data_IF_160770234491
#
_entry.id   IF_160770234491
#
_cell.length_a   1.000
_cell.length_b   1.000
_cell.length_c   1.000
_cell.angle_alpha   90.00
_cell.angle_beta   90.00
_cell.angle_gamma   90.00
#
_symmetry.space_group_name_H-M   'P 1'
#
loop_
_entity.id
_entity.type
_entity.pdbx_description
1 polymer ?
#
# COMPACT_ATOMS: atom_id res chain seq x y z
N UNK A 1 -9.87 -0.48 4.05
CA UNK A 1 -9.54 0.05 2.67
C UNK A 1 -9.50 -0.76 1.95
N UNK A 2 -9.20 -2.32 2.07
CA UNK A 2 -9.55 -3.26 0.95
C UNK A 2 -10.93 -3.78 0.64
N UNK A 3 -11.58 -3.93 1.93
CA UNK A 3 -12.94 -4.25 2.08
C UNK A 3 -13.85 -3.11 1.41
N UNK A 4 -13.37 -1.90 1.09
CA UNK A 4 -13.88 -1.09 1.30
C UNK A 4 -13.58 -0.47 -0.57
N UNK A 5 -13.08 -1.35 -1.33
CA UNK A 5 -12.35 -0.83 -2.40
C UNK A 5 -11.69 -0.10 -3.23
N UNK A 6 -10.77 0.35 -2.06
CA UNK A 6 -9.38 1.56 -2.40
C UNK A 6 -8.20 0.58 -2.70
N UNK A 7 -7.82 -0.64 -2.53
CA UNK A 7 -7.10 -2.00 -2.85
C UNK A 7 -7.58 -3.00 -3.46
N UNK A 8 -6.94 -3.36 -4.39
CA UNK A 8 -7.31 -5.05 -4.34
C UNK A 8 -6.24 -6.09 -4.43
N UNK A 9 -6.84 -7.09 -3.91
CA UNK A 9 -5.98 -8.36 -3.87
C UNK A 9 -5.27 -8.40 -5.23
N UNK A 10 -4.18 -8.76 -5.24
CA UNK A 10 -3.12 -8.61 -6.44
C UNK A 10 -2.88 -7.57 -6.69
N UNK A 11 -2.64 -6.13 -6.64
CA UNK A 11 -2.29 -5.02 -6.85
C UNK A 11 -1.29 -5.08 -6.69
N UNK A 12 -0.44 -4.24 -7.75
CA UNK A 12 1.08 -4.21 -7.48
C UNK A 12 1.36 -2.93 -7.09
N UNK A 13 2.08 -2.89 -5.75
CA UNK A 13 2.74 -1.69 -5.30
C UNK A 13 4.04 -1.57 -5.43
N UNK A 14 4.67 -0.25 -5.31
CA UNK A 14 5.71 0.46 -6.42
C UNK A 14 6.40 1.19 -5.31
N UNK A 15 7.71 1.21 -5.43
CA UNK A 15 8.61 2.62 -4.72
C UNK A 15 8.73 3.48 -5.61
N UNK A 16 9.37 3.97 -4.83
CA UNK A 16 10.14 5.35 -5.90
C UNK A 16 11.39 4.54 -6.93
N UNK A 17 12.24 3.82 -5.89
CA UNK A 17 13.15 2.68 -6.96
C UNK A 17 12.52 1.48 -7.84
N UNK A 18 11.44 1.77 -8.22
CA UNK A 18 10.80 0.87 -9.37
C UNK A 18 10.67 -0.65 -8.71
N UNK A 19 11.37 -0.87 -7.49
CA UNK A 19 10.81 -2.19 -6.69
C UNK A 19 8.99 -2.41 -6.89
N UNK A 20 8.72 -3.58 -7.39
CA UNK A 20 7.45 -3.76 -7.12
C UNK A 20 7.44 -5.25 -6.24
N UNK A 21 5.78 -5.34 -5.50
CA UNK A 21 5.96 -6.11 -4.71
C UNK A 21 3.73 -5.72 -4.46
N UNK A 22 3.40 -6.92 -4.46
CA UNK A 22 2.00 -7.14 -4.59
C UNK A 22 1.21 -7.62 -3.37
N UNK A 23 0.18 -7.12 -3.16
CA UNK A 23 -0.86 -7.02 -2.09
C UNK A 23 -1.59 -8.44 -2.42
N UNK A 24 -1.20 -9.02 -0.68
CA UNK A 24 -1.28 -10.26 -1.05
C UNK A 24 -2.67 -11.13 -0.06
N UNK A 25 -3.26 -10.07 0.53
CA UNK A 25 -4.19 -10.53 1.90
C UNK A 25 -5.20 -9.40 1.93
N UNK A 26 -6.09 -9.90 2.74
CA UNK A 26 -7.03 -8.78 3.42
C UNK A 26 -6.90 -7.64 4.14
N UNK A 27 -5.85 -8.23 4.79
CA UNK A 27 -4.73 -7.84 6.13
C UNK A 27 -4.15 -6.75 5.68
N UNK A 28 -3.45 -6.36 4.85
CA UNK A 28 -2.75 -5.38 4.07
C UNK A 28 -1.22 -6.03 3.85
N UNK A 29 -1.01 -7.47 4.06
CA UNK A 29 -0.07 -7.78 3.92
C UNK A 29 0.47 -7.84 2.29
N UNK A 30 1.77 -7.55 1.89
CA UNK A 30 2.63 -7.51 0.94
C UNK A 30 3.31 -8.40 0.39
N UNK A 31 3.88 -9.30 -0.58
CA UNK A 31 4.69 -10.33 -1.05
C UNK A 31 5.96 -9.56 -1.63
N UNK A 32 6.60 -9.66 -0.80
CA UNK A 32 8.21 -9.21 -1.90
C UNK A 32 9.42 -9.93 -1.37
N UNK A 33 10.02 -10.53 -2.51
CA UNK A 33 11.24 -11.62 -2.37
C UNK A 33 10.59 -13.05 -1.69
N UNK A 34 9.32 -13.66 -2.26
CA UNK A 34 9.08 -14.37 -1.44
C UNK A 34 8.18 -14.90 -0.07
N UNK A 35 8.44 -13.87 0.23
CA UNK A 35 8.26 -13.25 1.94
C UNK A 35 6.59 -12.17 1.96
N UNK A 36 6.08 -12.66 2.62
CA UNK A 36 5.00 -12.08 2.84
C UNK A 36 4.86 -11.71 4.60
N UNK A 37 4.50 -10.21 4.85
CA UNK A 37 4.76 -9.41 5.29
C UNK A 37 4.09 -8.21 5.57
N UNK A 38 3.59 -7.23 6.23
CA UNK A 38 3.07 -6.17 6.59
C UNK A 38 3.62 -5.04 5.71
N UNK A 39 2.79 -3.87 5.06
CA UNK A 39 3.56 -3.14 4.07
C UNK A 39 4.76 -2.09 4.41
N UNK A 40 4.66 -2.00 6.21
CA UNK A 40 5.72 -1.16 6.87
C UNK A 40 7.13 -1.92 6.82
N UNK A 41 7.07 -3.51 6.76
CA UNK A 41 8.00 -4.38 6.86
C UNK A 41 8.55 -4.52 5.71
N UNK A 42 7.57 -4.88 4.90
CA UNK A 42 8.02 -4.88 3.19
C UNK A 42 8.69 -3.87 2.66
N UNK A 43 8.03 -2.14 2.82
CA UNK A 43 9.05 -0.70 2.37
C UNK A 43 10.23 -0.99 2.70
N UNK A 44 10.52 -1.34 4.35
CA UNK A 44 11.70 -1.24 4.43
C UNK A 44 12.93 -1.79 3.46
N UNK A 45 12.15 -3.49 3.69
CA UNK A 45 13.17 -4.65 2.95
C UNK A 45 13.34 -3.86 1.68
N UNK A 46 12.12 -3.69 0.79
CA UNK A 46 12.35 -2.82 -0.54
C UNK A 46 13.61 -1.82 -0.37
N UNK A 47 13.68 -0.98 1.02
CA UNK A 47 14.87 0.15 0.59
C UNK A 47 16.01 -0.48 1.59
N UNK A 48 16.33 -1.55 1.41
CA UNK A 48 17.70 -2.05 2.40
C UNK A 48 17.73 -1.66 3.41
N UNK A 49 16.68 -1.09 4.23
CA UNK A 49 16.81 -0.84 5.44
C UNK A 49 16.24 -1.84 7.05
N UNK A 50 16.86 -1.89 7.87
CA UNK A 50 16.96 -2.82 9.14
C UNK A 50 16.38 -2.34 9.91
N UNK A 51 15.39 -1.27 9.49
CA UNK A 51 13.67 -0.48 10.73
C UNK A 51 12.41 -0.77 9.79
N UNK A 52 11.79 -1.09 10.44
CA UNK A 52 10.00 -0.46 10.11
C UNK A 52 10.35 1.05 9.25
N UNK A 53 9.84 1.02 7.98
CA UNK A 53 9.64 2.15 6.79
C UNK A 53 7.66 2.74 7.29
N UNK A 54 7.94 3.94 7.36
CA UNK A 54 6.45 4.42 7.06
C UNK A 54 6.01 4.09 5.25
N UNK A 55 5.38 3.32 5.28
CA UNK A 55 4.60 2.72 4.02
C UNK A 55 3.72 3.62 3.03
N UNK A 56 3.21 4.69 3.90
CA UNK A 56 2.66 5.48 3.32
C UNK A 56 3.29 6.80 2.39
N UNK A 57 4.81 7.15 2.76
CA UNK A 57 5.80 7.99 2.16
C UNK A 57 6.35 7.88 1.12
N UNK A 58 6.35 6.25 0.81
CA UNK A 58 7.20 4.99 0.26
C UNK A 58 6.92 4.29 -1.19
N UNK A 59 5.75 3.91 -1.12
CA UNK A 59 4.68 3.07 -1.71
C UNK A 59 3.58 4.13 -2.37
N UNK A 60 3.61 3.22 -4.01
CA UNK A 60 3.05 4.00 -4.77
C UNK A 60 2.08 2.88 -5.35
N UNK A 61 0.85 2.82 -5.68
CA UNK A 61 0.70 2.13 -7.27
C UNK A 61 -0.03 2.38 -8.05
N UNK A 62 0.57 1.22 -9.19
CA UNK A 62 -0.12 1.90 -10.37
C UNK A 62 -1.68 2.08 -11.12
N UNK A 63 -1.98 2.56 -11.25
CA UNK A 63 -3.64 3.00 -11.91
C UNK A 63 -3.20 3.88 -13.01
N UNK A 64 -4.02 3.21 -14.38
CA UNK A 64 -4.17 4.19 -15.04
C UNK A 64 -2.61 4.93 -15.97
N UNK A 65 -2.18 3.76 -15.64
CA UNK A 65 -0.33 4.36 -16.01
C UNK A 65 0.38 5.08 -15.19
N UNK A 66 -0.10 5.71 -14.20
CA UNK A 66 0.48 6.68 -13.22
C UNK A 66 0.77 5.87 -11.61
N UNK A 67 1.59 6.47 -11.12
CA UNK A 67 1.92 6.25 -10.30
C UNK A 67 1.02 7.04 -9.05
N UNK A 68 0.24 6.34 -7.90
CA UNK A 68 -0.62 6.93 -6.92
C UNK A 68 -0.50 6.69 -5.43
N UNK A 69 0.36 7.97 -4.88
CA UNK A 69 0.56 7.98 -3.75
C UNK A 69 -0.38 6.76 -2.66
N UNK A 70 -0.08 5.54 -1.52
CA UNK A 70 -0.95 4.93 -1.19
C UNK A 70 -1.50 5.99 -0.04
N UNK A 71 -0.65 7.24 0.59
CA UNK A 71 -0.89 8.25 1.42
C UNK A 71 -2.37 8.92 0.86
N UNK A 72 -2.47 9.16 -0.18
CA UNK A 72 -3.25 9.45 -1.10
C UNK A 72 -4.94 9.07 -1.02
N UNK A 73 -4.29 7.69 -1.34
CA UNK A 73 -5.71 7.03 -1.29
C UNK A 73 -6.20 6.19 0.38
N UNK A 74 -5.06 6.57 1.29
CA UNK A 74 -5.10 6.93 2.54
C UNK A 74 -6.22 7.96 3.21
N UNK A 75 -5.63 9.09 2.34
CA UNK A 75 -6.46 10.17 2.41
C UNK A 75 -8.30 10.16 2.60
N UNK A 76 -8.14 9.93 1.06
CA UNK A 76 -9.16 9.36 0.43
C UNK A 76 -10.59 8.36 1.31
N UNK A 77 -9.82 7.48 1.90
CA UNK A 77 -10.22 6.66 2.93
C UNK A 77 -10.85 7.00 4.06
N UNK A 78 -9.89 8.21 4.85
CA UNK A 78 -10.39 9.05 5.56
C UNK A 78 -11.65 9.55 5.25
N UNK A 79 -11.62 10.39 4.48
CA UNK A 79 -12.56 11.43 4.10
C UNK A 79 -14.24 10.52 3.47
N UNK A 80 -13.76 9.33 3.12
CA UNK A 80 -15.30 8.79 2.67
C UNK A 80 -15.42 8.09 4.14
N UNK A 81 -14.80 7.62 5.07
CA UNK A 81 -15.20 7.15 6.53
C UNK A 81 -15.79 8.37 7.30
N UNK A 82 -15.76 9.60 7.41
CA UNK A 82 -15.86 10.40 8.13
C UNK A 82 -17.29 10.71 7.40
N UNK A 83 -17.33 10.63 5.93
CA UNK A 83 -18.66 10.90 5.29
C UNK A 83 -19.94 10.17 5.70
N UNK A 84 -19.40 8.53 5.62
CA UNK A 84 -20.45 7.34 6.28
C UNK A 84 -20.48 7.45 7.75
N UNK A 85 -19.46 8.17 8.37
CA UNK A 85 -20.12 8.25 9.73
C UNK A 85 -20.88 8.97 10.07
N UNK A 86 -21.09 10.12 9.39
CA UNK A 86 -22.26 11.37 9.70
C UNK A 86 -23.70 10.82 9.20
N UNK A 87 -24.04 9.83 8.58
CA UNK A 87 -25.14 9.24 7.97
C UNK A 87 -25.62 8.22 8.84
#
# INVERSE_FOLDING_TARGET
>A
MIENNFFTIGEGFYTINSYETKLMTVDAKLEFDGIVESMHEIAGKMLHKTMRFNAFDHLYVKRNNQFVSIDEIRNNYCQFKLANSLN
#
